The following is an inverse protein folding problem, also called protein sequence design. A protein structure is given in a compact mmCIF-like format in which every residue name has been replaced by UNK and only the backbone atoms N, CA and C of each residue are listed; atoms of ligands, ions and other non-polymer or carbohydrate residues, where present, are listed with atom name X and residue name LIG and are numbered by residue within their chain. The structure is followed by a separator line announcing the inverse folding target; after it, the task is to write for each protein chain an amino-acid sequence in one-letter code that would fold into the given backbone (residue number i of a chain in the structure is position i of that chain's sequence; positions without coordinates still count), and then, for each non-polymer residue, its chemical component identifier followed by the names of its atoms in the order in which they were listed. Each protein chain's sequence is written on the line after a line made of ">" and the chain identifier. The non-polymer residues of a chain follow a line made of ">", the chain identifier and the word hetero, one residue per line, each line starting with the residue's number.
data_IF_270101332243
#
_entry.id   IF_270101332243
#
_cell.length_a   1.000
_cell.length_b   1.000
_cell.length_c   1.000
_cell.angle_alpha   90.00
_cell.angle_beta   90.00
_cell.angle_gamma   90.00
#
_symmetry.space_group_name_H-M   'P 1'
#
loop_
_entity.id
_entity.type
_entity.pdbx_description
1 polymer ?
#
# COMPACT_ATOMS: atom_id res chain seq x y z
N UNK A 1 -6.95 23.09 -27.57
CA UNK A 1 -6.74 21.30 -27.71
C UNK A 1 -5.59 21.13 -28.94
N UNK A 2 -5.89 21.24 -29.79
CA UNK A 2 -4.75 21.14 -31.29
C UNK A 2 -3.44 22.63 -31.02
N UNK A 3 -4.30 23.18 -30.55
CA UNK A 3 -3.33 24.67 -30.57
C UNK A 3 -1.80 24.86 -29.47
N UNK A 4 -2.85 24.15 -28.55
CA UNK A 4 -1.60 23.61 -27.09
C UNK A 4 -0.73 22.98 -27.32
N UNK A 5 -0.97 21.51 -27.88
CA UNK A 5 -0.54 20.90 -28.03
C UNK A 5 0.82 21.18 -29.03
N UNK A 6 0.97 22.03 -30.26
CA UNK A 6 2.10 22.56 -30.50
C UNK A 6 3.02 23.21 -30.23
N UNK A 7 2.88 23.59 -29.08
CA UNK A 7 3.70 24.59 -28.28
C UNK A 7 4.88 23.89 -27.68
N UNK A 8 4.24 21.99 -27.65
CA UNK A 8 5.70 21.67 -26.80
C UNK A 8 6.07 20.55 -27.85
N UNK A 9 5.69 20.26 -29.09
CA UNK A 9 6.01 18.71 -29.92
C UNK A 9 5.65 19.68 -31.64
N UNK A 10 6.54 19.85 -32.30
CA UNK A 10 5.95 20.22 -33.90
C UNK A 10 5.55 18.46 -34.38
N UNK A 11 5.91 17.63 -33.92
CA UNK A 11 5.99 16.60 -35.04
C UNK A 11 4.90 15.11 -34.44
N UNK A 12 4.38 14.96 -32.96
CA UNK A 12 3.48 14.19 -32.61
C UNK A 12 3.58 14.69 -31.42
N UNK A 13 2.06 13.60 -30.44
CA UNK A 13 1.55 13.89 -29.04
C UNK A 13 2.52 12.91 -28.23
N UNK A 14 3.12 13.29 -27.18
CA UNK A 14 4.18 13.28 -26.21
C UNK A 14 3.13 12.19 -25.15
N UNK A 15 2.82 11.13 -25.14
CA UNK A 15 2.20 10.75 -23.93
C UNK A 15 1.83 9.58 -23.60
N UNK A 16 1.97 8.92 -22.69
CA UNK A 16 1.28 6.80 -22.96
C UNK A 16 0.43 6.67 -23.30
N UNK A 17 0.40 5.57 -23.91
CA UNK A 17 -0.75 5.21 -24.46
C UNK A 17 -0.84 3.53 -23.88
N UNK A 18 -2.31 3.50 -22.67
CA UNK A 18 -1.90 2.33 -21.85
C UNK A 18 -3.91 1.61 -21.99
N UNK A 19 -3.21 0.35 -22.71
CA UNK A 19 -4.22 -0.63 -22.60
C UNK A 19 -4.38 -1.74 -21.31
N UNK A 20 -5.56 -1.06 -20.54
CA UNK A 20 -5.80 -2.48 -19.89
C UNK A 20 -7.10 -3.28 -19.81
N UNK A 21 -7.28 -4.24 -19.28
CA UNK A 21 -8.36 -5.25 -19.65
C UNK A 21 -7.86 -5.95 -18.34
N UNK A 22 -9.31 -7.06 -18.02
CA UNK A 22 -9.56 -7.75 -16.99
C UNK A 22 -10.47 -9.14 -17.60
N UNK A 23 -10.11 -10.57 -17.52
CA UNK A 23 -10.80 -11.33 -18.06
C UNK A 23 -11.92 -12.13 -17.08
N UNK A 24 -13.29 -12.18 -17.22
CA UNK A 24 -14.10 -12.77 -16.35
C UNK A 24 -13.71 -14.10 -16.15
N UNK A 25 -12.98 -14.48 -14.69
CA UNK A 25 -13.60 -16.36 -14.85
C UNK A 25 -14.71 -16.55 -13.81
N UNK A 26 -15.28 -17.53 -15.06
CA UNK A 26 -16.77 -17.77 -14.39
C UNK A 26 -16.61 -19.03 -12.58
N UNK A 27 -15.48 -19.60 -13.23
CA UNK A 27 -15.03 -20.40 -11.81
C UNK A 27 -14.20 -20.13 -10.53
N UNK A 28 -14.51 -20.28 -9.56
CA UNK A 28 -13.70 -19.84 -8.25
C UNK A 28 -12.35 -20.12 -7.93
N UNK A 29 -11.87 -21.71 -8.79
CA UNK A 29 -10.28 -22.26 -8.88
C UNK A 29 -9.71 -21.46 -9.69
N UNK A 30 -10.48 -20.99 -10.76
CA UNK A 30 -9.88 -20.64 -11.88
C UNK A 30 -10.47 -21.26 -13.44
N UNK A 31 -9.35 -20.99 -14.76
CA UNK A 31 -9.72 -22.05 -16.05
C UNK A 31 -8.42 -22.35 -16.10
N UNK A 32 -8.48 -23.67 -16.88
CA UNK A 32 -7.93 -24.53 -17.32
C UNK A 32 -7.81 -25.33 -18.86
N UNK A 33 -6.58 -24.26 -19.56
CA UNK A 33 -7.22 -24.71 -20.86
C UNK A 33 -5.68 -25.50 -21.37
N UNK A 34 -6.34 -26.13 -22.75
CA UNK A 34 -5.38 -28.03 -22.87
C UNK A 34 -5.62 -27.55 -24.63
N UNK A 35 -4.08 -27.43 -24.75
CA UNK A 35 -3.65 -27.41 -26.65
C UNK A 35 -3.01 -28.15 -26.67
N UNK A 36 -2.58 -28.98 -27.19
CA UNK A 36 -1.58 -29.79 -28.09
C UNK A 36 -0.95 -30.43 -27.23
N UNK A 37 -1.62 -31.54 -25.82
CA UNK A 37 -0.53 -32.01 -24.84
C UNK A 37 -0.07 -31.07 -23.63
N UNK A 38 0.04 -29.35 -24.03
CA UNK A 38 0.00 -28.62 -22.95
C UNK A 38 -0.88 -28.04 -22.58
N UNK A 39 -0.92 -27.55 -21.30
CA UNK A 39 -1.94 -26.84 -20.52
C UNK A 39 -1.41 -25.78 -19.83
N UNK A 40 -2.40 -24.31 -19.79
CA UNK A 40 -2.44 -23.62 -18.72
C UNK A 40 -2.95 -23.26 -17.96
N UNK A 41 -2.89 -23.10 -16.16
CA UNK A 41 -3.57 -23.39 -15.21
C UNK A 41 -3.88 -21.54 -14.65
N UNK A 42 -4.75 -20.80 -15.41
CA UNK A 42 -5.14 -19.17 -15.03
C UNK A 42 -5.96 -19.48 -13.25
N UNK A 43 -4.77 -18.91 -12.31
CA UNK A 43 -5.69 -19.56 -10.86
C UNK A 43 -6.08 -17.81 -10.35
N UNK A 44 -6.80 -17.31 -9.96
CA UNK A 44 -6.87 -16.04 -9.65
C UNK A 44 -8.87 -16.38 -8.80
N UNK A 45 -8.94 -16.95 -7.83
CA UNK A 45 -10.16 -17.11 -7.01
C UNK A 45 -10.70 -15.91 -6.80
N UNK A 46 -12.03 -15.39 -6.89
CA UNK A 46 -12.90 -14.28 -6.61
C UNK A 46 -13.67 -15.02 -5.37
N UNK A 47 -13.89 -13.48 -4.74
CA UNK A 47 -14.95 -13.78 -3.86
C UNK A 47 -14.41 -13.89 -2.36
N UNK A 48 -13.17 -14.99 -2.56
CA UNK A 48 -12.59 -15.26 -1.07
C UNK A 48 -12.62 -13.81 0.13
N UNK A 49 -13.21 -14.40 1.32
CA UNK A 49 -13.21 -13.50 2.64
C UNK A 49 -12.01 -13.23 2.54
N UNK A 50 -11.32 -12.08 3.30
CA UNK A 50 -10.27 -11.36 3.31
C UNK A 50 -9.13 -11.74 4.38
N UNK A 51 -8.01 -12.66 4.09
CA UNK A 51 -7.42 -12.79 5.45
C UNK A 51 -6.82 -12.08 6.45
N UNK A 52 -7.14 -12.57 7.51
CA UNK A 52 -6.25 -11.70 8.45
C UNK A 52 -4.71 -11.63 8.32
N UNK A 53 -4.03 -10.21 8.83
CA UNK A 53 -2.71 -10.30 7.96
C UNK A 53 -2.57 -9.91 9.55
N UNK A 54 -0.66 -10.55 9.66
CA UNK A 54 0.14 -10.20 10.54
C UNK A 54 1.33 -8.76 9.66
N UNK A 55 1.24 -7.83 9.75
CA UNK A 55 2.22 -6.98 8.61
C UNK A 55 3.21 -6.54 9.54
N UNK A 56 4.53 -6.41 9.15
CA UNK A 56 5.80 -5.91 9.70
C UNK A 56 6.47 -4.63 8.40
N UNK A 57 6.36 -3.32 9.30
CA UNK A 57 6.73 -2.70 8.42
C UNK A 57 8.02 -2.07 8.51
N UNK A 58 9.26 -2.10 7.55
CA UNK A 58 9.99 -1.73 7.90
C UNK A 58 11.11 -0.47 7.52
N UNK A 59 11.04 0.46 8.77
CA UNK A 59 11.36 1.49 7.51
C UNK A 59 12.68 2.25 7.73
N UNK A 60 13.45 2.59 7.01
CA UNK A 60 14.94 3.21 6.57
C UNK A 60 14.64 4.64 7.45
N UNK A 61 14.75 5.56 8.19
CA UNK A 61 15.43 6.07 9.07
C UNK A 61 16.60 7.28 8.95
N UNK A 62 17.13 6.22 8.30
CA UNK A 62 18.77 7.34 8.27
C UNK A 62 19.04 8.64 8.02
N UNK A 63 20.15 9.32 7.48
CA UNK A 63 20.34 10.72 7.20
C UNK A 63 19.78 10.80 5.69
N UNK A 64 19.84 9.58 4.78
CA UNK A 64 19.32 9.65 3.46
C UNK A 64 18.18 9.21 3.17
N UNK A 65 17.59 9.57 4.02
CA UNK A 65 15.78 9.84 4.14
C UNK A 65 15.02 11.14 4.58
N UNK A 66 16.55 11.90 4.59
CA UNK A 66 15.83 13.56 5.41
C UNK A 66 15.45 14.21 4.06
N UNK A 67 14.72 15.23 4.95
CA UNK A 67 13.30 16.05 3.46
C UNK A 67 12.49 14.88 2.95
N UNK A 68 12.13 15.56 1.70
CA UNK A 68 11.03 14.85 0.54
C UNK A 68 10.64 13.60 1.01
N UNK A 69 11.82 12.39 0.92
CA UNK A 69 11.61 11.20 1.37
C UNK A 69 10.83 10.55 2.42
N UNK A 70 11.53 11.28 3.21
CA UNK A 70 10.79 10.80 4.88
C UNK A 70 9.29 11.01 4.82
N UNK A 71 9.01 12.49 4.42
CA UNK A 71 7.92 13.26 4.14
C UNK A 71 6.97 12.60 3.39
N UNK A 72 7.58 11.99 2.54
CA UNK A 72 6.41 10.74 1.61
C UNK A 72 5.94 9.21 1.58
N UNK A 73 7.02 8.84 2.82
CA UNK A 73 6.80 7.53 3.31
C UNK A 73 5.89 7.67 4.72
N UNK A 74 6.21 8.81 5.55
CA UNK A 74 4.92 9.20 6.37
C UNK A 74 3.21 9.29 5.54
N UNK A 75 3.60 10.15 4.89
CA UNK A 75 2.24 10.23 3.79
C UNK A 75 1.69 8.61 3.43
N UNK A 76 2.77 7.66 2.79
CA UNK A 76 2.19 6.68 2.54
C UNK A 76 1.79 5.87 3.58
N UNK A 77 2.42 5.93 4.48
CA UNK A 77 2.23 4.93 6.15
C UNK A 77 0.86 5.58 6.58
N UNK A 78 0.58 6.50 6.75
CA UNK A 78 -1.07 7.18 6.85
C UNK A 78 -1.96 6.49 6.16
N UNK A 79 -1.63 6.13 4.47
CA UNK A 79 -2.49 6.10 3.98
C UNK A 79 -2.96 4.19 4.12
N UNK A 80 -1.94 3.47 4.01
CA UNK A 80 -1.92 1.77 3.97
C UNK A 80 -2.07 1.99 5.82
N UNK A 81 -2.04 2.26 7.14
CA UNK A 81 -2.67 2.05 7.79
C UNK A 81 -4.07 2.29 8.01
N UNK A 82 -4.64 3.31 7.64
CA UNK A 82 -5.82 3.51 7.11
C UNK A 82 -7.00 2.61 6.73
N UNK A 83 -5.78 1.60 5.59
CA UNK A 83 -6.24 0.93 5.44
C UNK A 83 -6.49 -0.95 5.14
N UNK A 84 -5.91 -0.82 6.57
CA UNK A 84 -5.71 -1.80 8.05
C UNK A 84 -7.21 -2.65 7.49
N UNK A 85 -7.66 -3.67 7.49
CA UNK A 85 -8.56 -4.29 8.43
C UNK A 85 -8.43 -4.46 9.65
N UNK A 86 -9.96 -4.69 10.77
CA UNK A 86 -9.84 -3.77 11.91
C UNK A 86 -9.30 -5.39 12.39
N UNK A 87 -8.97 -6.29 11.88
CA UNK A 87 -8.45 -8.05 12.54
C UNK A 87 -7.10 -8.17 12.34
N UNK A 88 -6.66 -6.90 11.21
CA UNK A 88 -5.10 -7.37 11.33
C UNK A 88 -4.45 -6.61 11.98
N UNK A 89 -2.71 -7.48 12.46
CA UNK A 89 -2.20 -7.09 13.02
C UNK A 89 -1.24 -6.21 12.00
N UNK A 90 -0.57 -5.31 13.16
CA UNK A 90 0.66 -4.85 12.58
C UNK A 90 1.74 -4.26 13.35
N UNK A 91 3.26 -4.25 13.12
CA UNK A 91 4.19 -3.63 13.75
C UNK A 91 5.37 -2.78 12.50
N UNK A 92 5.18 -1.66 13.25
CA UNK A 92 6.88 -1.04 12.51
C UNK A 92 7.54 -1.09 13.47
N UNK A 93 9.28 -1.18 12.56
CA UNK A 93 10.74 -1.20 12.89
C UNK A 93 10.99 -0.15 12.05
N UNK A 94 12.10 0.58 12.62
CA UNK A 94 12.24 1.41 12.01
C UNK A 94 14.02 1.18 12.31
N UNK A 95 14.98 1.85 11.14
CA UNK A 95 16.29 1.47 11.24
C UNK A 95 16.90 2.60 10.27
N UNK A 96 18.40 2.72 10.81
CA UNK A 96 19.67 3.26 10.66
C UNK A 96 20.83 2.79 11.14
N UNK A 97 21.92 3.42 11.82
CA UNK A 97 22.88 2.70 12.64
C UNK A 97 22.44 1.79 13.57
N UNK A 98 21.04 2.19 14.60
CA UNK A 98 20.54 1.27 15.10
C UNK A 98 19.08 1.18 14.54
N UNK A 99 18.56 -0.22 15.58
CA UNK A 99 17.28 -0.74 14.98
C UNK A 99 16.42 -0.35 16.05
N UNK A 100 15.34 0.23 15.97
CA UNK A 100 14.36 0.36 16.93
C UNK A 100 12.97 0.05 16.89
N UNK A 101 12.19 -0.86 17.56
CA UNK A 101 11.18 -1.29 17.65
C UNK A 101 9.85 -0.27 17.79
N UNK A 102 8.86 0.45 17.46
CA UNK A 102 7.78 1.21 17.70
C UNK A 102 6.90 0.83 18.76
N UNK A 103 6.56 -0.71 18.05
CA UNK A 103 5.47 -1.33 19.55
C UNK A 103 6.24 -2.62 19.90
N UNK A 104 5.94 -2.69 21.35
CA UNK A 104 6.43 -3.54 22.42
C UNK A 104 5.44 -5.23 22.04
N UNK A 105 4.40 -5.10 21.39
CA UNK A 105 3.64 -6.11 20.53
C UNK A 105 3.12 -5.49 18.91
N UNK A 106 2.71 -6.67 18.50
CA UNK A 106 2.11 -6.13 17.20
C UNK A 106 0.49 -5.85 17.74
N UNK A 107 0.16 -4.50 17.10
CA UNK A 107 -1.40 -3.86 17.79
C UNK A 107 -2.15 -4.10 15.89
N UNK A 108 -3.41 -4.25 17.00
CA UNK A 108 -4.71 -4.06 16.34
C UNK A 108 -5.32 -3.18 16.17
N UNK A 109 -5.59 -2.35 14.91
CA UNK A 109 -5.97 -1.09 14.35
C UNK A 109 -7.29 -1.16 14.96
N UNK A 110 -7.98 -0.04 15.46
CA UNK A 110 -9.19 0.39 15.73
C UNK A 110 -10.69 0.14 14.93
N UNK A 111 -11.77 -1.17 15.25
CA UNK A 111 -12.23 -0.69 13.78
C UNK A 111 -12.76 1.20 13.65
N UNK A 112 -12.48 1.26 12.06
CA UNK A 112 -12.74 2.16 11.78
C UNK A 112 -12.37 3.73 12.45
N UNK A 113 -11.45 4.27 11.82
CA UNK A 113 -10.80 5.14 12.53
C UNK A 113 -11.45 6.75 12.64
N UNK A 114 -12.30 6.34 11.70
CA UNK A 114 -13.18 7.91 11.90
C UNK A 114 -14.43 7.71 12.85
N UNK A 115 -14.18 7.18 13.93
CA UNK A 115 -15.51 7.28 15.56
C UNK A 115 -14.57 7.28 16.12
N UNK A 116 -13.36 7.53 16.36
CA UNK A 116 -12.00 7.27 17.64
C UNK A 116 -12.69 9.04 18.61
N UNK A 117 -13.07 8.86 19.43
CA UNK A 117 -12.38 10.62 20.27
C UNK A 117 -10.90 11.11 20.43
N UNK A 118 -11.44 12.50 19.72
CA UNK A 118 -10.24 13.50 19.51
C UNK A 118 -9.09 12.92 20.09
N UNK A 119 -9.43 12.52 21.88
CA UNK A 119 -8.59 12.34 22.89
C UNK A 119 -7.59 10.90 22.55
N UNK A 120 -7.99 10.28 21.97
CA UNK A 120 -7.52 8.82 21.44
C UNK A 120 -6.39 9.18 20.24
N UNK A 121 -6.99 10.79 19.26
CA UNK A 121 -5.48 10.96 18.28
C UNK A 121 -4.66 11.51 19.02
N UNK A 122 -4.55 11.89 20.12
CA UNK A 122 -3.74 12.81 20.91
C UNK A 122 -2.41 11.36 21.36
N UNK A 123 -2.56 10.49 21.47
CA UNK A 123 -1.93 8.95 21.75
C UNK A 123 -1.07 8.72 20.83
N UNK A 124 -2.06 8.52 19.47
CA UNK A 124 -1.66 8.04 18.31
C UNK A 124 -0.57 8.98 17.60
N UNK A 125 -1.19 10.22 17.77
CA UNK A 125 -0.66 11.27 16.70
C UNK A 125 0.52 11.39 17.20
N UNK A 126 0.98 11.40 18.96
CA UNK A 126 2.45 10.96 19.82
C UNK A 126 2.92 9.95 19.09
N UNK A 127 2.45 8.58 18.93
CA UNK A 127 3.32 7.70 19.00
C UNK A 127 3.75 8.14 17.05
N UNK A 128 3.15 7.98 16.02
CA UNK A 128 3.24 8.36 14.54
C UNK A 128 4.25 9.66 14.55
N UNK A 129 4.19 10.68 15.24
CA UNK A 129 4.24 11.91 14.93
C UNK A 129 5.82 11.68 15.48
N UNK A 130 6.04 11.62 17.06
CA UNK A 130 7.16 11.79 17.88
C UNK A 130 7.77 10.13 17.68
N UNK A 131 7.82 9.40 17.27
CA UNK A 131 8.81 8.08 16.81
C UNK A 131 10.09 8.36 15.86
N UNK A 132 9.93 9.34 15.13
CA UNK A 132 11.24 10.12 14.31
C UNK A 132 11.67 10.99 14.56
N UNK A 133 11.74 11.50 15.31
CA UNK A 133 12.26 12.82 16.09
C UNK A 133 13.55 12.56 16.42
#
# INVERSE_FOLDING_TARGET
>A
MLQDQSAFSSSGIMADFVVQYDVVTEDIIGDVQIYEGYFVHFFGPRGLPPVEKNVVFVIDVGSSMFGAKMKQTKKAMNVILGDLQANDYFNIISFSDTVSEELEAPYRPPPRMFKVPRTAWATWKLMVLGLLG
#
